data_IF_135850634058
#
_entry.id   IF_135850634058
#
_cell.length_a   1.000
_cell.length_b   1.000
_cell.length_c   1.000
_cell.angle_alpha   90.00
_cell.angle_beta   90.00
_cell.angle_gamma   90.00
#
_symmetry.space_group_name_H-M   'P 1'
#
loop_
_entity.id
_entity.type
_entity.pdbx_description
1 polymer ?
#
# COMPACT_ATOMS: atom_id res chain seq x y z
N UNK A 1 -53.80 -2.95 38.06
CA UNK A 1 -53.47 -1.00 37.61
C UNK A 1 -52.71 -0.80 37.97
N UNK A 2 -51.09 -1.74 37.76
CA UNK A 2 -50.49 -1.97 38.06
C UNK A 2 -49.13 -1.32 36.07
N UNK A 3 -49.42 -1.90 34.88
CA UNK A 3 -49.13 -2.69 33.82
C UNK A 3 -49.09 -0.44 33.40
N UNK A 4 -49.73 0.24 33.62
CA UNK A 4 -49.95 1.30 32.97
C UNK A 4 -49.01 2.35 33.65
N UNK A 5 -48.56 2.60 34.76
CA UNK A 5 -47.51 3.40 35.17
C UNK A 5 -45.92 3.01 34.44
N UNK A 6 -45.61 2.13 34.12
CA UNK A 6 -44.33 1.28 33.45
C UNK A 6 -44.09 2.23 32.44
N UNK A 7 -45.12 2.65 31.54
CA UNK A 7 -45.36 2.63 29.48
C UNK A 7 -44.57 4.33 30.42
N UNK A 8 -45.37 5.60 31.40
CA UNK A 8 -45.25 6.68 31.33
C UNK A 8 -43.86 6.89 31.49
N UNK A 9 -43.21 6.00 32.21
CA UNK A 9 -41.53 6.53 32.61
C UNK A 9 -40.63 6.34 31.20
N UNK A 10 -40.77 5.08 30.13
CA UNK A 10 -40.03 4.97 28.99
C UNK A 10 -39.49 6.26 28.37
N UNK A 11 -40.94 7.08 28.25
CA UNK A 11 -41.08 7.91 26.88
C UNK A 11 -40.49 9.46 27.04
N UNK A 12 -40.42 9.63 28.71
CA UNK A 12 -39.59 10.89 29.20
C UNK A 12 -37.87 10.45 29.12
N UNK A 13 -37.57 8.96 28.94
CA UNK A 13 -35.52 9.19 28.75
C UNK A 13 -35.27 9.39 27.66
N UNK A 14 -36.57 9.32 26.12
CA UNK A 14 -36.26 9.71 24.35
C UNK A 14 -35.91 10.67 24.55
N UNK A 15 -36.40 11.76 24.53
CA UNK A 15 -36.30 13.00 24.43
C UNK A 15 -34.90 13.63 24.95
N UNK A 16 -33.63 13.10 25.19
CA UNK A 16 -32.25 13.92 25.54
C UNK A 16 -31.60 13.65 24.85
N UNK A 17 -31.67 13.09 23.97
CA UNK A 17 -30.26 12.77 22.51
C UNK A 17 -30.96 13.75 21.22
N UNK A 18 -30.96 14.58 21.51
CA UNK A 18 -30.98 15.81 20.20
C UNK A 18 -30.13 17.06 20.35
N UNK A 19 -28.71 16.44 21.05
CA UNK A 19 -27.98 17.70 20.40
C UNK A 19 -27.34 17.26 19.17
N UNK A 20 -27.82 18.32 18.29
CA UNK A 20 -27.10 18.72 16.97
C UNK A 20 -26.17 19.12 17.05
N UNK A 21 -25.08 17.81 16.32
CA UNK A 21 -23.94 18.14 16.22
C UNK A 21 -24.15 18.66 14.90
N UNK A 22 -23.02 20.27 14.85
CA UNK A 22 -22.62 21.21 13.98
C UNK A 22 -22.09 20.42 13.06
N UNK A 23 -22.55 20.73 11.77
CA UNK A 23 -21.39 20.24 11.13
C UNK A 23 -19.70 21.00 10.75
N UNK A 24 -19.08 20.47 10.94
CA UNK A 24 -17.54 20.54 10.83
C UNK A 24 -17.85 21.21 9.24
N UNK A 25 -16.80 22.06 9.92
CA UNK A 25 -16.76 23.22 8.27
C UNK A 25 -15.39 22.40 7.54
N UNK A 26 -16.70 22.07 6.32
CA UNK A 26 -16.09 21.28 5.24
C UNK A 26 -15.18 22.47 4.70
N UNK A 27 -13.43 22.17 5.14
CA UNK A 27 -12.32 23.11 4.51
C UNK A 27 -13.02 22.92 2.78
N UNK A 28 -13.08 23.72 2.20
CA UNK A 28 -13.87 23.82 0.80
C UNK A 28 -12.98 22.75 -0.17
N UNK A 29 -13.83 22.80 -1.69
CA UNK A 29 -13.19 21.71 -2.60
C UNK A 29 -11.17 22.33 -2.67
N UNK A 30 -11.09 23.42 -2.84
CA UNK A 30 -9.77 24.12 -3.11
C UNK A 30 -8.93 23.73 -2.01
N UNK A 31 -9.27 23.54 -0.42
CA UNK A 31 -8.75 22.87 0.60
C UNK A 31 -8.32 21.54 0.34
N UNK A 32 -8.81 20.23 0.05
CA UNK A 32 -9.02 19.18 -0.75
C UNK A 32 -7.94 18.85 -2.06
N UNK A 33 -7.97 19.81 -2.44
CA UNK A 33 -7.48 19.91 -4.02
C UNK A 33 -5.76 20.32 -3.67
N UNK A 34 -5.72 21.24 -2.88
CA UNK A 34 -4.66 21.67 -2.26
C UNK A 34 -3.68 20.67 -1.41
N UNK A 35 -4.45 19.65 -0.48
CA UNK A 35 -3.88 18.48 0.33
C UNK A 35 -3.83 17.40 -0.72
N UNK A 36 -4.38 17.04 -1.73
CA UNK A 36 -3.89 16.29 -2.57
C UNK A 36 -2.91 16.29 -3.29
N UNK A 37 -2.54 17.85 -4.23
CA UNK A 37 -1.43 18.21 -5.34
C UNK A 37 -0.14 18.10 -4.03
N UNK A 38 -0.30 18.50 -2.43
CA UNK A 38 0.73 18.64 -1.20
C UNK A 38 1.31 17.07 -1.08
N UNK A 39 0.06 16.15 -0.79
CA UNK A 39 0.60 14.21 -0.96
C UNK A 39 1.40 14.11 -2.33
N UNK A 40 0.41 13.87 -3.17
CA UNK A 40 0.86 13.37 -4.74
C UNK A 40 2.36 13.69 -5.20
N UNK A 41 2.47 15.08 -4.92
CA UNK A 41 4.31 15.98 -4.63
C UNK A 41 5.28 15.02 -3.89
N UNK A 42 5.15 14.83 -2.57
CA UNK A 42 5.60 14.13 -1.96
C UNK A 42 5.93 12.40 -2.21
N UNK A 43 4.98 11.98 -3.07
CA UNK A 43 5.22 10.39 -3.70
C UNK A 43 5.85 10.97 -4.89
N UNK A 44 5.48 11.48 -6.19
CA UNK A 44 5.64 11.84 -7.12
C UNK A 44 6.89 12.73 -7.37
N UNK A 45 8.19 12.96 -6.99
CA UNK A 45 8.59 14.28 -7.16
C UNK A 45 8.93 14.88 -8.68
N UNK A 46 8.90 15.69 -9.26
CA UNK A 46 9.68 16.30 -10.21
C UNK A 46 11.05 16.16 -10.46
N UNK A 47 11.27 15.74 -11.47
CA UNK A 47 12.59 15.27 -12.02
C UNK A 47 13.58 15.94 -11.50
N UNK A 48 14.03 16.03 -10.46
CA UNK A 48 15.57 17.32 -10.34
C UNK A 48 15.45 17.34 -8.87
N UNK A 49 14.40 16.97 -8.06
CA UNK A 49 14.19 17.49 -6.65
C UNK A 49 14.96 16.13 -5.36
N UNK A 50 16.15 15.97 -5.13
CA UNK A 50 16.60 15.36 -3.95
C UNK A 50 15.76 15.62 -3.10
N UNK A 51 13.87 15.64 -2.94
CA UNK A 51 13.71 15.25 -1.35
C UNK A 51 13.81 13.75 -0.45
N UNK A 52 14.78 13.52 -0.15
CA UNK A 52 15.16 12.55 0.88
C UNK A 52 14.53 12.80 1.91
N UNK A 53 13.53 12.34 2.39
CA UNK A 53 13.03 12.82 3.90
C UNK A 53 14.78 12.11 4.89
N UNK A 54 14.12 13.54 5.48
CA UNK A 54 15.15 12.88 6.82
C UNK A 54 14.84 12.02 7.70
N UNK A 55 15.86 10.77 8.16
CA UNK A 55 15.40 9.78 9.33
C UNK A 55 15.02 10.39 10.63
N UNK A 56 13.60 9.97 11.06
CA UNK A 56 12.55 10.70 12.11
C UNK A 56 13.96 9.98 13.13
N UNK A 57 14.18 11.69 13.86
CA UNK A 57 15.02 11.08 15.57
C UNK A 57 13.97 10.92 16.32
N UNK A 58 13.36 9.54 16.63
CA UNK A 58 13.27 9.14 17.71
C UNK A 58 13.48 7.81 18.02
N UNK A 59 14.94 7.15 18.01
CA UNK A 59 15.38 6.07 18.42
C UNK A 59 15.60 6.08 19.90
N UNK A 60 14.23 5.79 20.44
CA UNK A 60 13.92 5.13 22.12
C UNK A 60 14.43 3.61 21.87
N UNK A 61 15.90 3.30 22.43
CA UNK A 61 16.76 2.48 22.58
C UNK A 61 15.74 1.51 23.12
N UNK A 62 14.85 0.49 22.35
CA UNK A 62 14.57 -0.99 23.30
C UNK A 62 15.55 -1.66 22.91
N UNK A 63 16.48 -2.64 23.57
CA UNK A 63 17.17 -3.84 24.07
C UNK A 63 16.82 -4.85 23.43
N UNK A 64 17.90 -5.24 22.52
CA UNK A 64 17.68 -6.15 22.32
C UNK A 64 17.53 -7.50 22.60
N UNK A 65 16.41 -8.05 23.13
CA UNK A 65 16.06 -9.27 23.27
C UNK A 65 16.80 -10.77 22.62
N UNK A 66 17.64 -10.84 22.16
CA UNK A 66 18.03 -12.01 21.68
C UNK A 66 17.04 -13.23 21.81
N UNK A 67 16.29 -13.25 20.56
CA UNK A 67 15.64 -14.28 19.95
C UNK A 67 16.61 -15.28 20.22
N UNK A 68 17.05 -16.35 20.83
CA UNK A 68 17.68 -17.41 20.96
C UNK A 68 17.62 -18.70 19.67
N UNK A 69 18.74 -17.81 18.88
CA UNK A 69 19.45 -18.72 17.70
C UNK A 69 19.25 -19.74 18.24
N UNK A 70 18.46 -20.64 17.78
CA UNK A 70 18.28 -22.28 17.71
C UNK A 70 18.95 -22.68 16.36
N UNK A 71 20.39 -22.63 15.56
CA UNK A 71 20.49 -23.66 15.14
C UNK A 71 19.65 -23.61 13.29
N UNK A 72 19.43 -22.73 12.44
CA UNK A 72 19.46 -22.36 11.31
C UNK A 72 20.34 -21.51 10.73
N UNK A 73 21.61 -22.29 11.09
CA UNK A 73 22.75 -21.69 10.20
C UNK A 73 23.25 -22.56 9.12
N UNK A 74 21.51 -22.56 7.56
CA UNK A 74 21.35 -23.23 6.65
C UNK A 74 21.38 -21.81 5.76
N UNK A 75 22.76 -21.85 5.15
CA UNK A 75 22.88 -20.52 4.23
C UNK A 75 22.07 -20.71 2.47
N UNK A 76 20.44 -20.79 2.56
CA UNK A 76 19.88 -20.98 1.58
C UNK A 76 20.33 -19.23 1.38
N UNK A 77 20.95 -19.24 0.19
CA UNK A 77 21.38 -18.25 -0.77
C UNK A 77 20.23 -18.13 -1.73
N UNK A 78 19.09 -17.70 -1.11
CA UNK A 78 17.88 -17.43 -1.20
C UNK A 78 17.60 -16.57 -2.65
N UNK A 79 17.35 -16.75 -3.56
CA UNK A 79 17.65 -15.06 -4.65
C UNK A 79 16.56 -13.83 -3.81
N UNK A 80 16.61 -12.67 -4.23
CA UNK A 80 15.87 -11.51 -4.11
C UNK A 80 14.42 -11.79 -5.12
N UNK A 81 13.38 -11.47 -4.28
CA UNK A 81 12.00 -11.93 -5.09
C UNK A 81 11.44 -13.36 -4.96
N UNK A 82 12.30 -14.41 -4.17
CA UNK A 82 11.67 -15.67 -4.13
C UNK A 82 10.03 -15.07 -2.99
N UNK A 83 9.16 -16.08 -3.65
CA UNK A 83 7.75 -16.21 -2.47
C UNK A 83 8.00 -16.03 -1.09
N UNK A 84 8.99 -16.83 -0.72
CA UNK A 84 8.90 -17.03 0.95
C UNK A 84 10.39 -16.69 1.71
N UNK A 85 10.59 -15.82 1.75
CA UNK A 85 12.11 -15.20 2.27
C UNK A 85 11.97 -14.97 3.72
N UNK A 86 11.70 -15.43 4.54
CA UNK A 86 11.56 -15.30 5.80
C UNK A 86 12.95 -15.00 6.84
N UNK A 87 14.02 -14.93 6.05
CA UNK A 87 15.36 -14.24 6.44
C UNK A 87 15.12 -12.98 6.41
N UNK A 88 14.57 -12.57 5.66
CA UNK A 88 14.32 -10.58 5.19
C UNK A 88 13.21 -9.99 5.61
N UNK A 89 11.88 -10.95 4.99
CA UNK A 89 10.68 -10.06 5.10
C UNK A 89 9.53 -11.26 6.24
N UNK A 90 8.74 -10.50 6.44
CA UNK A 90 7.71 -11.85 7.56
C UNK A 90 7.19 -12.33 6.61
N UNK A 91 6.39 -13.23 6.93
CA UNK A 91 5.01 -14.38 5.89
C UNK A 91 4.63 -13.25 5.12
N UNK A 92 4.30 -14.11 4.15
CA UNK A 92 3.72 -13.04 2.76
C UNK A 92 4.14 -12.00 2.03
N UNK A 93 5.12 -11.53 2.26
CA UNK A 93 5.98 -10.73 2.12
C UNK A 93 7.34 -11.12 1.58
N UNK A 94 7.77 -10.58 0.09
CA UNK A 94 8.67 -10.97 -0.21
C UNK A 94 10.00 -9.64 -0.85
N UNK A 95 11.13 -9.94 -0.59
CA UNK A 95 12.02 -8.96 -0.61
C UNK A 95 12.53 -8.60 -2.01
N UNK A 96 12.29 -7.57 -2.60
CA UNK A 96 12.19 -7.02 -4.11
C UNK A 96 13.42 -5.93 -3.63
N UNK A 97 14.27 -5.84 -4.41
CA UNK A 97 15.12 -4.53 -4.63
C UNK A 97 14.57 -2.94 -4.83
N UNK A 98 15.07 -2.38 -4.04
CA UNK A 98 14.85 -1.14 -4.68
C UNK A 98 15.19 -0.04 -5.68
N UNK A 99 16.08 -0.76 -6.36
CA UNK A 99 16.63 -0.32 -7.30
C UNK A 99 16.84 -1.60 -8.77
N UNK A 100 16.18 -1.22 -9.71
CA UNK A 100 16.45 -2.49 -10.89
C UNK A 100 17.92 -2.72 -10.71
N UNK A 101 17.48 -4.17 -11.00
CA UNK A 101 19.18 -5.16 -10.85
C UNK A 101 19.66 -5.97 -12.18
N UNK A 102 20.81 -5.45 -12.78
CA UNK A 102 21.06 -6.06 -13.85
C UNK A 102 20.98 -7.73 -13.36
N UNK A 103 20.56 -8.69 -14.28
CA UNK A 103 20.66 -10.02 -14.31
C UNK A 103 21.93 -10.61 -13.49
N UNK A 104 23.41 -9.92 -13.25
CA UNK A 104 24.73 -10.30 -12.81
C UNK A 104 24.64 -9.78 -11.50
N UNK A 105 24.04 -8.61 -11.04
CA UNK A 105 23.67 -8.01 -10.00
C UNK A 105 22.76 -9.04 -8.84
N UNK A 106 21.65 -9.47 -9.26
CA UNK A 106 21.08 -10.12 -8.74
C UNK A 106 21.46 -11.64 -8.32
N UNK A 107 22.52 -12.01 -9.34
CA UNK A 107 23.34 -13.33 -9.13
C UNK A 107 24.37 -12.96 -7.88
N UNK A 108 24.66 -11.83 -7.69
CA UNK A 108 25.78 -11.34 -6.62
C UNK A 108 25.24 -10.81 -5.29
N UNK A 109 23.85 -10.67 -5.41
CA UNK A 109 23.03 -9.91 -4.33
C UNK A 109 23.26 -10.57 -2.92
N UNK A 110 23.31 -9.64 -2.34
CA UNK A 110 23.84 -10.37 -0.77
C UNK A 110 23.16 -9.34 0.50
N UNK A 111 23.30 -9.68 1.29
CA UNK A 111 22.43 -8.94 2.51
C UNK A 111 22.46 -7.80 2.96
N UNK A 112 23.71 -7.10 1.70
CA UNK A 112 23.61 -5.90 1.85
C UNK A 112 23.26 -5.30 0.23
N UNK A 113 22.48 -5.71 -0.14
CA UNK A 113 21.74 -5.35 -1.06
C UNK A 113 20.34 -3.91 -0.67
N UNK A 114 20.00 -2.99 -0.75
CA UNK A 114 18.74 -2.51 -0.44
C UNK A 114 17.48 -3.34 -0.76
N UNK A 115 17.08 -3.58 -0.39
CA UNK A 115 15.66 -4.48 -0.26
C UNK A 115 14.51 -3.96 0.12
N UNK A 116 13.09 -3.68 -0.30
CA UNK A 116 11.88 -3.41 0.62
C UNK A 116 11.34 -4.81 0.46
N UNK A 117 10.15 -4.73 1.36
CA UNK A 117 9.07 -6.06 1.70
C UNK A 117 7.90 -5.37 1.20
N UNK A 118 7.49 -6.27 -0.04
CA UNK A 118 6.31 -6.17 -0.22
C UNK A 118 5.30 -6.74 -0.78
N UNK A 119 4.44 -6.79 -0.60
CA UNK A 119 2.78 -8.08 -0.63
C UNK A 119 2.76 -8.01 -2.39
N UNK A 120 3.45 -9.43 -2.54
CA UNK A 120 2.89 -9.21 -4.49
C UNK A 120 1.43 -9.52 -4.19
N UNK A 121 0.64 -9.75 -3.39
CA UNK A 121 -0.63 -9.94 -3.65
C UNK A 121 -2.09 -9.16 -3.62
N UNK A 122 -1.35 -7.58 -3.18
CA UNK A 122 -1.67 -6.37 -2.64
C UNK A 122 -1.16 -5.39 -3.05
N UNK A 123 0.15 -4.75 -3.54
CA UNK A 123 0.97 -4.12 -3.91
C UNK A 123 0.80 -3.43 -5.31
N UNK A 124 0.56 -1.92 -5.33
CA UNK A 124 0.11 -1.89 -6.79
C UNK A 124 1.06 -2.03 -7.70
N UNK A 125 2.48 -1.21 -6.91
CA UNK A 125 3.74 -1.09 -7.60
C UNK A 125 4.77 -2.11 -7.87
N UNK A 126 4.12 -3.33 -7.31
CA UNK A 126 4.66 -4.53 -7.42
C UNK A 126 4.06 -5.83 -7.14
N UNK A 127 2.92 -5.94 -8.14
CA UNK A 127 1.54 -6.61 -8.35
C UNK A 127 2.10 -7.81 -8.95
N UNK A 128 1.91 -9.44 -8.26
CA UNK A 128 2.19 -10.33 -8.88
C UNK A 128 3.21 -10.71 -8.41
N UNK A 129 4.64 -10.04 -7.87
CA UNK A 129 5.92 -10.08 -7.64
C UNK A 129 6.91 -8.65 -8.29
N UNK A 130 8.12 -8.51 -7.83
CA UNK A 130 9.09 -7.54 -7.76
C UNK A 130 8.80 -6.69 -8.80
N UNK A 131 8.66 -5.54 -9.02
CA UNK A 131 8.71 -4.68 -10.38
C UNK A 131 10.17 -4.33 -11.05
N UNK A 132 10.76 -4.13 -10.01
CA UNK A 132 12.70 -3.64 -10.54
C UNK A 132 13.19 -5.31 -11.05
N UNK A 133 12.69 -6.68 -10.60
CA UNK A 133 13.12 -7.88 -10.85
C UNK A 133 12.40 -8.32 -12.31
N UNK A 134 11.29 -7.35 -12.78
CA UNK A 134 10.15 -8.04 -13.88
C UNK A 134 9.39 -8.82 -13.74
N UNK A 135 9.56 -9.75 -12.27
CA UNK A 135 8.71 -11.00 -12.36
C UNK A 135 7.28 -10.10 -11.55
N UNK A 136 7.15 -9.08 -11.29
CA UNK A 136 5.74 -8.45 -11.21
C UNK A 136 5.64 -7.35 -11.80
N UNK A 137 4.53 -6.08 -11.65
CA UNK A 137 4.40 -5.09 -12.58
C UNK A 137 3.44 -3.91 -11.85
N UNK A 138 4.13 -2.71 -12.09
CA UNK A 138 2.99 -1.54 -11.74
C UNK A 138 1.99 -1.38 -12.30
N UNK A 139 0.54 -1.62 -11.57
CA UNK A 139 -0.52 -1.65 -12.09
C UNK A 139 -1.14 0.10 -12.44
N UNK A 140 -0.01 0.83 -12.00
CA UNK A 140 -0.37 2.15 -12.44
C UNK A 140 0.18 2.67 -13.40
N UNK A 141 0.94 2.42 -13.44
CA UNK A 141 1.84 2.22 -15.04
C UNK A 141 1.42 1.87 -16.22
N UNK A 142 0.48 1.04 -15.77
CA UNK A 142 -0.69 0.64 -17.40
C UNK A 142 -1.00 1.72 -18.21
N UNK A 143 -0.78 1.79 -19.51
CA UNK A 143 -1.79 3.02 -20.74
C UNK A 143 -2.85 2.93 -19.53
N UNK A 144 -3.84 4.20 -20.09
CA UNK A 144 -4.96 5.02 -20.43
C UNK A 144 -5.53 4.22 -19.01
N UNK A 145 -4.94 3.91 -17.63
CA UNK A 145 -5.73 3.43 -16.22
C UNK A 145 -6.16 4.74 -15.65
N UNK A 146 -7.05 5.13 -15.02
CA UNK A 146 -7.27 5.99 -13.99
C UNK A 146 -7.72 5.33 -12.94
N UNK A 147 -8.43 4.05 -12.59
CA UNK A 147 -8.31 3.43 -11.57
C UNK A 147 -8.05 2.08 -11.31
N UNK A 148 -7.40 1.98 -10.72
CA UNK A 148 -6.77 0.02 -10.62
C UNK A 148 -6.37 -0.27 -9.27
N UNK A 149 -6.68 -1.91 -9.25
CA UNK A 149 -6.52 -2.33 -7.59
C UNK A 149 -5.48 -3.43 -8.22
N UNK A 150 -5.16 -4.17 -7.56
CA UNK A 150 -3.58 -5.40 -7.23
C UNK A 150 -4.63 -6.07 -5.94
N UNK A 151 -5.14 -7.39 -6.88
CA UNK A 151 -5.68 -8.32 -6.09
C UNK A 151 -5.20 -9.88 -6.26
N UNK A 152 -4.54 -10.61 -5.53
CA UNK A 152 -4.78 -11.88 -5.49
C UNK A 152 -3.19 -12.16 -6.33
N UNK A 153 -2.20 -11.02 -6.61
CA UNK A 153 -0.96 -11.06 -7.50
C UNK A 153 -1.46 -10.91 -8.71
N UNK A 154 -2.80 -9.82 -9.32
CA UNK A 154 -3.05 -9.34 -10.53
C UNK A 154 -3.91 -7.94 -10.43
N UNK A 155 -3.20 -7.11 -11.31
CA UNK A 155 -3.97 -6.22 -11.67
C UNK A 155 -5.73 -5.72 -11.96
N UNK A 156 -6.32 -5.78 -11.49
CA UNK A 156 -7.40 -5.59 -11.98
C UNK A 156 -7.96 -3.75 -12.57
N UNK A 157 -8.23 -3.66 -13.02
CA UNK A 157 -9.11 -2.13 -13.67
C UNK A 157 -10.10 -1.89 -13.44
N UNK A 158 -10.59 -0.57 -12.84
CA UNK A 158 -12.08 -0.53 -12.37
C UNK A 158 -12.40 0.93 -13.35
N UNK A 159 -11.24 1.83 -14.05
CA UNK A 159 -12.02 2.59 -14.70
C UNK A 159 -10.79 3.14 -15.84
N UNK A 160 -10.86 3.57 -16.82
CA UNK A 160 -9.72 4.51 -17.46
C UNK A 160 -10.15 6.03 -18.15
N UNK A 161 -8.83 5.96 -18.87
CA UNK A 161 -8.66 7.64 -18.84
C UNK A 161 -9.97 8.10 -20.22
N UNK A 162 -10.24 9.10 -20.35
CA UNK A 162 -10.81 9.33 -21.04
C UNK A 162 -10.25 9.05 -22.83
N UNK A 163 -11.00 8.34 -23.74
CA UNK A 163 -10.35 8.09 -24.67
C UNK A 163 -10.18 6.52 -25.19
N UNK A 164 -10.23 5.62 -23.63
CA UNK A 164 -10.00 4.48 -23.15
C UNK A 164 -11.38 3.94 -23.11
N UNK A 165 -11.34 2.58 -23.10
CA UNK A 165 -12.62 1.73 -22.21
C UNK A 165 -11.86 0.47 -22.07
N UNK A 166 -11.86 -0.68 -20.66
CA UNK A 166 -11.92 -1.50 -20.06
C UNK A 166 -11.87 -2.54 -20.75
N UNK A 167 -10.72 -3.40 -21.25
CA UNK A 167 -10.36 -4.66 -21.79
C UNK A 167 -11.38 -5.56 -21.31
N UNK A 168 -11.68 -6.48 -22.03
CA UNK A 168 -12.90 -7.50 -21.66
C UNK A 168 -12.33 -8.60 -20.52
N UNK A 169 -10.84 -8.64 -20.33
CA UNK A 169 -10.47 -9.16 -19.29
C UNK A 169 -10.33 -8.64 -17.87
N UNK A 170 -10.41 -6.99 -17.69
CA UNK A 170 -10.58 -6.21 -16.99
C UNK A 170 -8.92 -6.08 -16.73
N UNK A 171 -8.03 -6.36 -17.28
CA UNK A 171 -7.03 -5.60 -16.85
C UNK A 171 -5.76 -4.94 -17.25
N UNK A 172 -6.71 -3.92 -18.56
CA UNK A 172 -6.21 -2.78 -19.32
C UNK A 172 -6.75 -1.80 -19.47
N UNK A 173 -6.54 -0.99 -20.58
CA UNK A 173 -7.67 -0.17 -20.72
C UNK A 173 -7.21 -0.13 -22.32
N UNK A 174 -7.72 -0.04 -23.61
CA UNK A 174 -7.78 0.27 -24.84
C UNK A 174 -8.13 1.26 -25.63
N UNK A 175 -7.64 1.70 -26.73
CA UNK A 175 -8.00 2.82 -27.37
C UNK A 175 -9.93 2.85 -27.29
N UNK A 176 -10.68 3.42 -27.19
CA UNK A 176 -11.61 3.90 -28.16
C UNK A 176 -12.33 4.18 -29.77
N UNK A 177 -12.26 3.18 -30.28
CA UNK A 177 -12.61 3.11 -31.79
C UNK A 177 -13.32 3.96 -31.75
#
# INVERSE_FOLDING_TARGET
MIFTRLFSLAVLSFTILSTSALPTPTTGDEALAKRWHEDHRRHHPATGENARPSPSASGTKKKEKAATAANVALFVNLPLGAPEDLARCPATQMACPITPLTENEILTATNETPFECISPQEDLYSCGGCATLGTGLDCTALPGVSSVSCAIGTCNVHSCEEGYTVSADGHSCEPTA
#
